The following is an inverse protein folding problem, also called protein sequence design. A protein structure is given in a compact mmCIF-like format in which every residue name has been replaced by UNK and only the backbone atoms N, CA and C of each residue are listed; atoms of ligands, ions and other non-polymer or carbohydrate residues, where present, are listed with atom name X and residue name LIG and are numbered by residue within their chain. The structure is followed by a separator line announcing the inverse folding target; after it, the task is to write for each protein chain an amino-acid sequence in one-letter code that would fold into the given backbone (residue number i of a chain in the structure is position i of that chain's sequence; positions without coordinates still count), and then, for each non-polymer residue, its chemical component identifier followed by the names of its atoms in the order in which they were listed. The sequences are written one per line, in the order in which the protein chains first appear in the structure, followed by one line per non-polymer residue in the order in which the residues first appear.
data_IF_725765697547
#
_entry.id   IF_725765697547
#
_cell.length_a   1.000
_cell.length_b   1.000
_cell.length_c   1.000
_cell.angle_alpha   90.00
_cell.angle_beta   90.00
_cell.angle_gamma   90.00
#
_symmetry.space_group_name_H-M   'P 1'
#
loop_
_entity.id
_entity.type
_entity.pdbx_description
1 polymer ?
#
# COMPACT_ATOMS: atom_id res chain seq x y z
N UNK A 1 2.53 -4.95 -6.49
CA UNK A 1 2.13 -4.36 -5.33
C UNK A 1 2.16 -2.45 -5.74
N UNK A 2 2.31 -1.92 -4.75
CA UNK A 2 2.32 -0.26 -4.74
C UNK A 2 3.41 -0.29 -5.52
N UNK A 3 3.39 0.89 -6.43
CA UNK A 3 4.71 1.21 -7.39
C UNK A 3 5.70 2.04 -6.54
N UNK A 4 6.75 1.62 -6.67
CA UNK A 4 7.96 2.23 -6.12
C UNK A 4 8.66 3.27 -7.01
N UNK A 5 10.28 3.93 -6.94
CA UNK A 5 10.88 5.07 -7.41
C UNK A 5 10.84 4.61 -9.15
N UNK A 6 10.34 5.50 -9.80
CA UNK A 6 10.36 5.12 -11.12
C UNK A 6 8.83 4.80 -11.48
N UNK A 7 7.80 4.74 -11.24
CA UNK A 7 6.63 4.13 -10.53
C UNK A 7 6.51 2.73 -11.08
N UNK A 8 7.60 1.83 -11.17
CA UNK A 8 8.19 0.53 -11.40
C UNK A 8 7.38 -0.31 -10.30
N UNK A 9 6.52 -1.28 -10.50
CA UNK A 9 5.89 -2.44 -9.49
C UNK A 9 6.74 -3.53 -9.32
N UNK A 10 8.15 -3.50 -9.65
CA UNK A 10 9.20 -3.99 -8.60
C UNK A 10 10.19 -3.61 -8.43
N UNK A 11 9.92 -2.44 -7.90
CA UNK A 11 10.52 -1.79 -6.19
C UNK A 11 9.62 -1.21 -5.62
N UNK A 12 8.71 -2.13 -4.96
CA UNK A 12 7.38 -2.08 -4.32
C UNK A 12 7.71 -1.93 -2.81
N UNK A 13 7.18 -1.12 -1.93
CA UNK A 13 7.10 -1.21 -0.75
C UNK A 13 6.93 -1.95 -0.36
N UNK A 14 5.84 -3.23 -0.22
CA UNK A 14 5.60 -4.26 0.21
C UNK A 14 5.76 -5.79 -0.93
N UNK A 15 5.76 -7.06 -0.61
CA UNK A 15 5.65 -7.70 -1.41
C UNK A 15 3.86 -8.42 -1.63
N UNK A 16 3.31 -8.10 -0.41
CA UNK A 16 2.60 -8.55 0.05
C UNK A 16 0.79 -7.39 -0.72
N UNK A 17 1.52 -5.88 -0.12
CA UNK A 17 0.36 -4.89 -0.44
C UNK A 17 0.05 -4.94 -2.01
N UNK A 18 -1.16 -4.16 -2.23
CA UNK A 18 -2.22 -4.02 -3.72
C UNK A 18 -1.53 -2.50 -3.81
N UNK A 19 -1.76 -2.22 -5.13
CA UNK A 19 -0.94 -0.35 -5.15
C UNK A 19 -2.76 0.10 -5.42
N UNK A 20 -2.93 0.80 -4.33
CA UNK A 20 -3.82 1.54 -4.09
C UNK A 20 -4.38 2.11 -5.42
N UNK A 21 -3.44 3.37 -6.26
CA UNK A 21 -3.77 3.80 -7.77
C UNK A 21 -4.90 3.19 -8.70
N UNK A 22 -5.08 1.63 -8.13
CA UNK A 22 -5.79 0.78 -8.81
C UNK A 22 -7.18 0.96 -8.40
N UNK A 23 -6.95 0.83 -7.52
CA UNK A 23 -8.71 1.13 -6.68
C UNK A 23 -9.85 2.33 -7.58
N UNK A 24 -10.97 1.65 -8.44
CA UNK A 24 -11.81 2.11 -8.93
C UNK A 24 -12.65 3.35 -7.77
N UNK A 25 -12.34 4.37 -8.02
CA UNK A 25 -13.29 5.70 -7.25
C UNK A 25 -14.87 5.03 -7.78
N UNK A 26 -15.29 4.99 -8.76
CA UNK A 26 -16.77 4.62 -9.13
C UNK A 26 -17.46 3.75 -8.37
N UNK A 27 -16.48 2.64 -8.37
CA UNK A 27 -16.85 1.30 -7.37
C UNK A 27 -17.20 2.07 -6.09
N UNK A 28 -16.34 2.77 -5.34
CA UNK A 28 -16.42 3.00 -4.26
C UNK A 28 -17.34 4.35 -3.91
N UNK A 29 -18.02 5.28 -5.23
CA UNK A 29 -19.29 6.09 -5.41
C UNK A 29 -20.87 5.07 -5.02
N UNK A 30 -20.79 4.26 -5.71
CA UNK A 30 -21.75 2.88 -6.04
C UNK A 30 -21.56 2.06 -4.57
N UNK A 31 -20.69 2.08 -3.48
CA UNK A 31 -20.51 1.33 -1.78
C UNK A 31 -20.55 2.52 -1.41
N UNK A 32 -21.00 3.92 -1.99
CA UNK A 32 -21.47 4.84 -0.48
C UNK A 32 -20.84 5.60 -0.02
N UNK A 33 -19.24 4.86 -0.20
CA UNK A 33 -18.00 5.86 -0.06
C UNK A 33 -17.98 7.34 -0.24
N UNK A 34 -18.29 7.64 -2.00
CA UNK A 34 -17.96 9.04 -2.68
C UNK A 34 -19.30 9.13 -2.74
N UNK A 35 -19.40 10.72 -3.12
CA UNK A 35 -20.52 10.77 -3.89
C UNK A 35 -19.83 11.16 -5.05
N UNK A 36 -20.91 11.13 -6.29
CA UNK A 36 -21.24 11.18 -8.00
C UNK A 36 -20.24 13.10 -7.85
N UNK A 37 -20.32 13.87 -6.81
CA UNK A 37 -19.49 14.85 -7.06
C UNK A 37 -18.47 14.94 -6.53
N UNK A 38 -17.91 14.05 -5.92
CA UNK A 38 -16.72 14.03 -5.76
C UNK A 38 -15.94 13.54 -6.75
N UNK A 39 -16.19 12.67 -7.79
CA UNK A 39 -15.90 12.37 -9.00
C UNK A 39 -16.08 13.23 -10.35
N UNK A 40 -16.51 14.60 -10.07
CA UNK A 40 -17.38 15.35 -10.95
C UNK A 40 -15.56 15.74 -11.45
N UNK A 41 -15.53 15.99 -12.72
CA UNK A 41 -14.82 17.00 -13.87
C UNK A 41 -13.52 16.42 -13.55
N UNK A 42 -13.28 15.25 -13.94
CA UNK A 42 -11.49 14.51 -13.59
C UNK A 42 -10.90 15.35 -14.30
N UNK A 43 -9.45 15.46 -14.25
CA UNK A 43 -8.47 16.09 -15.00
C UNK A 43 -8.63 15.68 -16.43
N UNK A 44 -8.13 16.32 -17.44
CA UNK A 44 -8.46 15.30 -18.85
C UNK A 44 -6.88 14.54 -19.05
N UNK A 45 -7.28 12.79 -18.42
CA UNK A 45 -6.02 11.80 -18.54
C UNK A 45 -5.74 11.59 -20.15
N UNK A 46 -4.73 11.27 -20.22
CA UNK A 46 -4.15 10.60 -21.74
C UNK A 46 -4.75 8.94 -21.70
N UNK A 47 -5.77 8.79 -22.95
CA UNK A 47 -5.76 7.20 -22.82
C UNK A 47 -4.21 6.22 -23.15
N UNK A 48 -3.86 7.06 -23.45
CA UNK A 48 -2.68 5.91 -24.09
C UNK A 48 -1.26 6.36 -23.11
N UNK A 49 -1.26 6.95 -22.19
CA UNK A 49 0.38 6.58 -21.28
C UNK A 49 -0.73 7.71 -20.02
N UNK A 50 0.12 6.61 -18.94
CA UNK A 50 -0.40 7.11 -17.12
C UNK A 50 0.89 8.20 -16.63
N UNK A 51 0.09 9.43 -16.37
CA UNK A 51 0.70 10.27 -15.74
C UNK A 51 0.65 9.97 -14.22
N UNK A 52 1.13 9.34 -13.62
CA UNK A 52 1.68 8.49 -11.94
C UNK A 52 0.73 10.03 -11.36
N UNK A 53 1.82 10.67 -11.38
CA UNK A 53 1.65 12.47 -10.55
C UNK A 53 0.22 12.92 -10.79
N UNK A 54 -0.24 13.17 -11.73
CA UNK A 54 -1.77 13.47 -12.15
C UNK A 54 -2.43 12.58 -11.78
N UNK A 55 -2.39 10.93 -11.55
CA UNK A 55 -3.44 10.10 -10.94
C UNK A 55 -3.06 10.00 -9.28
N UNK A 56 -1.88 10.37 -8.69
CA UNK A 56 -1.73 10.42 -7.45
C UNK A 56 -2.97 11.68 -7.06
N UNK A 57 -2.46 12.71 -7.50
CA UNK A 57 -3.00 14.01 -7.00
C UNK A 57 -4.41 13.78 -7.17
N UNK A 58 -4.95 13.22 -8.04
CA UNK A 58 -6.49 13.00 -8.24
C UNK A 58 -7.28 11.88 -7.46
N UNK A 59 -6.76 11.03 -7.22
CA UNK A 59 -7.04 9.87 -6.84
C UNK A 59 -6.67 9.58 -5.06
N UNK A 60 -5.35 10.22 -4.63
CA UNK A 60 -5.33 10.08 -2.91
C UNK A 60 -6.01 11.63 -2.43
N UNK A 61 -6.69 12.25 -2.63
CA UNK A 61 -7.89 13.14 -1.87
C UNK A 61 -9.10 12.66 -1.98
N UNK A 62 -9.17 11.36 -2.90
CA UNK A 62 -10.56 11.08 -2.85
C UNK A 62 -10.28 9.70 -1.87
N UNK A 63 -9.44 9.10 -1.93
CA UNK A 63 -9.39 7.92 -1.31
C UNK A 63 -9.26 8.61 0.58
N UNK A 64 -9.00 9.34 1.10
CA UNK A 64 -8.81 10.12 2.31
C UNK A 64 -10.56 10.58 2.29
N UNK A 65 -10.79 10.78 1.55
CA UNK A 65 -12.60 11.37 1.42
C UNK A 65 -13.56 10.20 1.80
N UNK A 66 -12.99 9.02 1.29
CA UNK A 66 -13.87 7.55 1.36
C UNK A 66 -13.35 7.17 2.67
N UNK A 67 -12.28 7.30 3.31
CA UNK A 67 -12.07 6.49 4.19
C UNK A 67 -12.82 7.75 5.52
N UNK A 68 -12.54 8.98 5.16
CA UNK A 68 -13.23 9.56 6.30
C UNK A 68 -15.08 9.60 6.31
N UNK A 69 -15.37 9.52 5.16
CA UNK A 69 -17.38 9.20 5.28
C UNK A 69 -17.07 7.59 5.81
N UNK A 70 -16.37 6.49 5.62
CA UNK A 70 -16.54 5.19 6.18
C UNK A 70 -16.21 5.83 7.85
N UNK A 71 -15.63 6.35 8.21
CA UNK A 71 -15.15 6.56 9.56
C UNK A 71 -16.42 7.67 10.22
N UNK A 72 -17.52 8.35 9.83
CA UNK A 72 -18.22 8.72 10.26
C UNK A 72 -19.50 7.88 9.84
N UNK A 73 -19.81 6.82 9.07
CA UNK A 73 -20.67 6.02 9.25
C UNK A 73 -21.18 5.39 7.56
N UNK A 74 -20.62 5.56 6.75
CA UNK A 74 -20.72 5.48 5.37
C UNK A 74 -20.25 3.83 5.09
N UNK A 75 -20.85 3.17 4.12
CA UNK A 75 -21.17 1.82 3.83
C UNK A 75 -21.04 1.05 5.01
N UNK A 76 -21.82 1.20 5.99
CA UNK A 76 -22.10 0.09 7.16
C UNK A 76 -21.97 -1.52 6.60
N UNK A 77 -22.04 -1.31 5.29
CA UNK A 77 -22.11 -3.48 5.20
C UNK A 77 -20.66 -3.57 4.57
N UNK A 78 -19.99 -2.60 5.16
CA UNK A 78 -18.46 -3.33 4.58
C UNK A 78 -17.69 -2.82 5.73
N UNK A 79 -18.39 -2.74 6.84
CA UNK A 79 -17.74 -2.94 8.49
C UNK A 79 -17.01 -4.33 8.92
N UNK A 80 -17.96 -5.19 8.96
CA UNK A 80 -17.60 -6.25 9.19
C UNK A 80 -16.37 -7.22 8.43
N UNK A 81 -16.43 -6.86 7.05
CA UNK A 81 -16.10 -7.45 5.85
C UNK A 81 -13.98 -6.98 5.98
N UNK A 82 -14.07 -5.41 6.55
CA UNK A 82 -13.02 -4.58 7.19
C UNK A 82 -12.06 -4.66 8.30
N UNK A 83 -13.08 -5.38 9.66
CA UNK A 83 -12.63 -6.16 10.56
C UNK A 83 -12.19 -7.37 10.20
N UNK A 84 -12.78 -7.95 9.49
CA UNK A 84 -11.98 -9.50 8.97
C UNK A 84 -11.01 -9.49 8.14
N UNK A 85 -11.12 -8.67 7.06
CA UNK A 85 -9.07 -8.22 6.78
C UNK A 85 -8.73 -7.68 7.37
N UNK A 86 -9.22 -7.33 8.17
CA UNK A 86 -7.71 -6.80 9.49
C UNK A 86 -7.24 -7.78 10.04
N UNK A 87 -8.04 -8.49 10.82
CA UNK A 87 -7.89 -9.93 11.45
C UNK A 87 -6.83 -11.26 10.65
N UNK A 88 -7.35 -11.15 9.25
CA UNK A 88 -6.97 -12.10 8.50
C UNK A 88 -5.60 -11.87 7.93
N UNK A 89 -5.45 -10.74 7.60
CA UNK A 89 -4.02 -10.14 7.28
C UNK A 89 -3.41 -9.72 7.91
N UNK A 90 -3.59 -9.35 9.65
CA UNK A 90 -2.69 -8.90 10.22
C UNK A 90 -0.86 -9.35 10.46
N UNK A 91 -0.75 -10.36 9.99
CA UNK A 91 0.92 -11.11 9.93
C UNK A 91 1.33 -9.93 8.60
N UNK A 92 1.00 -9.26 7.75
CA UNK A 92 1.80 -8.12 7.28
C UNK A 92 1.48 -6.63 6.78
N UNK A 93 0.12 -6.60 6.94
CA UNK A 93 -0.25 -5.34 7.02
C UNK A 93 -0.39 -4.30 7.99
N UNK A 94 -0.10 -5.29 9.33
CA UNK A 94 0.36 -4.23 10.40
C UNK A 94 1.90 -3.30 10.32
N UNK A 95 2.46 -4.45 10.03
CA UNK A 95 3.86 -3.97 9.61
C UNK A 95 3.86 -2.93 8.17
N UNK A 96 3.04 -3.22 7.23
CA UNK A 96 3.47 -2.52 5.85
C UNK A 96 2.35 -1.01 6.63
N UNK A 97 1.10 -1.01 7.18
CA UNK A 97 0.36 0.14 7.60
C UNK A 97 1.53 1.27 8.57
N UNK A 98 2.36 0.34 9.75
CA UNK A 98 2.92 0.98 10.23
C UNK A 98 4.15 1.78 9.50
N UNK A 99 4.84 1.12 8.51
CA UNK A 99 5.55 1.57 7.94
C UNK A 99 5.32 2.92 6.90
N UNK A 100 4.55 2.52 6.35
CA UNK A 100 3.63 3.40 5.49
C UNK A 100 3.44 4.81 6.33
N UNK A 101 2.79 4.52 7.16
CA UNK A 101 2.22 6.19 8.52
C UNK A 101 3.76 6.69 8.75
N UNK A 102 4.86 5.91 9.25
CA UNK A 102 6.54 6.32 9.31
C UNK A 102 6.39 7.06 8.16
N UNK A 103 6.80 6.21 6.55
CA UNK A 103 7.15 6.86 6.00
C UNK A 103 6.73 8.41 5.57
N UNK A 104 5.54 8.98 5.63
CA UNK A 104 4.55 9.75 5.39
C UNK A 104 5.03 10.54 6.39
N UNK A 105 5.36 10.24 7.81
CA UNK A 105 5.97 11.45 8.89
C UNK A 105 7.07 11.66 8.31
N UNK A 106 8.20 11.08 7.77
CA UNK A 106 9.58 11.13 7.32
C UNK A 106 9.56 11.90 5.89
N UNK A 107 8.63 12.36 4.91
CA UNK A 107 8.85 12.58 3.81
C UNK A 107 9.13 12.01 2.66
N UNK A 108 8.75 10.40 2.74
CA UNK A 108 9.60 9.54 2.32
C UNK A 108 10.38 9.00 2.03
N UNK A 109 11.29 9.29 3.13
CA UNK A 109 12.73 8.64 3.51
C UNK A 109 12.63 7.27 3.59
N UNK A 110 13.94 6.75 3.25
CA UNK A 110 14.23 5.18 3.88
C UNK A 110 14.21 5.02 5.02
N UNK A 111 13.86 3.71 5.34
CA UNK A 111 13.46 3.55 6.85
C UNK A 111 15.08 3.49 7.99
N UNK A 112 16.07 3.38 7.16
CA UNK A 112 17.35 3.23 7.75
C UNK A 112 17.97 4.17 7.48
N UNK A 113 16.99 5.73 7.17
CA UNK A 113 17.50 6.96 8.03
C UNK A 113 16.53 7.66 8.84
N UNK A 114 15.54 6.43 9.22
CA UNK A 114 14.37 7.07 10.50
C UNK A 114 15.24 7.31 11.74
N UNK A 115 14.57 7.89 12.83
CA UNK A 115 15.65 7.81 14.21
C UNK A 115 15.74 6.30 14.44
N UNK A 116 16.93 5.84 15.18
CA UNK A 116 17.71 4.73 15.52
C UNK A 116 16.50 3.54 16.22
N UNK A 117 15.59 4.22 16.85
CA UNK A 117 14.46 3.15 17.92
C UNK A 117 13.78 2.80 16.47
N UNK A 118 13.62 3.67 16.26
CA UNK A 118 12.50 3.23 14.82
C UNK A 118 13.01 2.13 13.82
N UNK A 119 14.17 2.45 13.03
CA UNK A 119 14.97 1.98 12.08
C UNK A 119 15.03 0.14 12.73
N UNK A 120 15.31 0.00 14.30
CA UNK A 120 15.57 -1.21 14.99
C UNK A 120 14.41 -1.81 15.85
N UNK A 121 13.29 -0.84 14.82
CA UNK A 121 11.95 -1.41 15.46
C UNK A 121 11.98 -1.46 17.45
N UNK A 122 12.51 -1.13 17.55
CA UNK A 122 12.17 -0.97 19.04
C UNK A 122 10.41 -0.57 19.89
N UNK A 123 10.84 -1.88 20.64
CA UNK A 123 8.89 -1.90 20.97
C UNK A 123 8.07 -0.99 21.35
N UNK A 124 9.16 -0.19 22.25
CA UNK A 124 8.29 1.08 23.09
C UNK A 124 8.51 2.36 22.24
N UNK A 125 9.38 2.48 21.25
CA UNK A 125 9.33 3.29 20.19
C UNK A 125 7.92 2.79 18.70
N UNK A 126 8.24 1.91 18.42
CA UNK A 126 6.66 1.23 17.30
C UNK A 126 5.89 1.54 18.21
N UNK A 127 5.07 1.12 19.53
CA UNK A 127 4.21 1.64 20.15
C UNK A 127 4.14 2.91 20.47
N UNK A 128 4.55 3.91 20.56
CA UNK A 128 4.44 5.35 20.33
C UNK A 128 4.23 5.70 19.14
N UNK A 129 5.01 5.15 18.06
CA UNK A 129 4.58 5.67 16.58
C UNK A 129 3.42 5.44 16.35
N UNK A 130 2.82 4.07 16.86
CA UNK A 130 1.38 3.33 16.66
C UNK A 130 0.17 4.21 16.95
N UNK A 131 0.49 4.94 18.52
CA UNK A 131 0.00 5.71 18.71
C UNK A 131 -0.59 6.74 18.19
N UNK A 132 1.20 7.70 17.56
CA UNK A 132 0.58 9.23 17.36
C UNK A 132 0.42 8.94 15.64
N UNK A 133 0.32 7.82 15.40
CA UNK A 133 0.04 8.25 13.33
C UNK A 133 -1.07 6.84 13.49
N UNK A 134 -1.96 6.75 14.44
CA UNK A 134 -3.08 5.75 14.71
C UNK A 134 -4.24 6.39 12.98
N UNK A 135 -4.35 7.58 13.05
CA UNK A 135 -5.10 8.11 11.90
C UNK A 135 -4.88 7.37 10.63
N UNK A 136 -3.35 7.35 10.13
CA UNK A 136 -2.89 6.78 8.72
C UNK A 136 -2.50 5.85 8.98
N UNK A 137 -1.73 4.81 9.65
CA UNK A 137 -2.01 3.31 10.24
C UNK A 137 -3.58 3.18 9.32
N UNK A 138 -4.61 3.43 10.48
CA UNK A 138 -6.07 3.29 9.55
C UNK A 138 -6.68 3.74 8.30
N UNK A 139 -6.04 4.55 7.49
CA UNK A 139 -6.31 4.38 6.26
C UNK A 139 -5.34 3.77 5.11
N UNK A 140 -4.08 3.72 5.59
CA UNK A 140 -3.15 2.64 4.98
C UNK A 140 -3.81 0.96 5.08
N UNK A 141 -4.34 0.88 6.02
CA UNK A 141 -5.27 -0.34 5.94
C UNK A 141 -6.33 -0.55 5.51
N UNK A 142 -7.33 0.65 5.28
CA UNK A 142 -8.41 0.56 4.68
C UNK A 142 -8.25 0.84 3.34
N UNK A 143 -7.29 1.52 2.41
CA UNK A 143 -7.54 1.76 1.25
C UNK A 143 -6.66 -0.16 0.89
N UNK A 144 -5.57 -0.72 1.78
CA UNK A 144 -5.51 -2.18 0.99
C UNK A 144 -7.00 -3.55 1.26
N UNK A 145 -7.72 -3.16 2.14
CA UNK A 145 -8.67 -3.70 1.96
C UNK A 145 -9.21 -3.67 0.77
N UNK A 146 -9.46 -2.23 0.49
CA UNK A 146 -10.35 -1.78 -0.72
C UNK A 146 -9.57 -2.29 -2.15
N UNK A 147 -8.46 -2.75 -2.34
CA UNK A 147 -7.85 -3.13 -3.22
C UNK A 147 -7.48 -4.38 -3.30
N UNK A 148 -7.99 -5.07 -1.63
CA UNK A 148 -8.38 -6.97 -1.76
C UNK A 148 -9.54 -7.05 -2.62
N UNK A 149 -10.66 -5.92 -1.65
CA UNK A 149 -12.16 -6.45 -2.45
C UNK A 149 -12.14 -6.18 -3.85
N UNK A 150 -11.80 -5.12 -4.63
CA UNK A 150 -11.83 -4.77 -5.91
C UNK A 150 -10.93 -5.92 -6.77
N UNK A 151 -9.95 -6.29 -5.92
CA UNK A 151 -9.21 -7.54 -6.91
C UNK A 151 -9.74 -9.00 -6.74
N UNK A 152 -10.37 -9.16 -5.70
CA UNK A 152 -11.53 -10.51 -5.83
C UNK A 152 -12.52 -10.77 -5.92
N UNK A 153 -12.79 -9.37 -6.83
CA UNK A 153 -14.14 -8.71 -7.28
C UNK A 153 -13.80 -9.12 -9.20
N UNK A 154 -13.05 -8.93 -9.36
CA UNK A 154 -12.40 -8.65 -10.75
C UNK A 154 -11.98 -10.53 -11.27
N UNK A 155 -11.03 -11.06 -9.98
CA UNK A 155 -10.73 -12.49 -10.09
C UNK A 155 -11.95 -13.27 -9.91
N UNK A 156 -12.47 -13.05 -9.79
CA UNK A 156 -13.97 -13.38 -9.56
C UNK A 156 -14.52 -13.56 -11.34
N UNK A 157 -14.71 -12.59 -11.46
CA UNK A 157 -15.52 -12.57 -12.85
C UNK A 157 -14.86 -12.79 -13.84
N UNK A 158 -13.63 -12.92 -13.48
CA UNK A 158 -12.21 -13.77 -15.04
C UNK A 158 -12.47 -14.76 -14.56
N UNK A 159 -12.60 -15.43 -14.00
CA UNK A 159 -12.71 -17.26 -13.71
C UNK A 159 -14.50 -17.52 -13.73
N UNK A 160 -15.38 -16.57 -13.70
CA UNK A 160 -17.01 -16.84 -13.76
C UNK A 160 -16.81 -16.62 -15.85
N UNK A 161 -15.70 -15.83 -16.67
CA UNK A 161 -15.58 -16.25 -17.70
C UNK A 161 -14.75 -17.29 -18.44
N UNK A 162 -14.55 -17.80 -17.48
CA UNK A 162 -13.09 -19.22 -17.87
C UNK A 162 -11.83 -18.25 -18.19
N UNK A 163 -11.47 -17.18 -17.90
CA UNK A 163 -10.81 -16.51 -17.82
C UNK A 163 -9.23 -16.73 -16.07
N UNK A 164 -7.93 -17.25 -16.71
CA UNK A 164 -7.32 -17.36 -15.48
C UNK A 164 -6.24 -16.36 -15.87
N UNK A 165 -6.20 -16.00 -14.31
CA UNK A 165 -5.13 -14.45 -13.87
C UNK A 165 -3.87 -15.23 -13.77
N UNK A 166 -2.68 -14.85 -14.37
CA UNK A 166 -1.23 -15.08 -13.82
C UNK A 166 -0.39 -13.66 -12.92
N UNK A 167 -0.04 -14.17 -11.74
CA UNK A 167 0.33 -12.83 -11.38
C UNK A 167 1.82 -12.92 -11.82
N UNK A 168 2.87 -11.76 -11.42
CA UNK A 168 4.67 -11.61 -11.49
C UNK A 168 4.46 -11.43 -9.92
N UNK A 169 5.66 -12.27 -9.72
CA UNK A 169 6.18 -12.06 -8.79
C UNK A 169 7.92 -11.59 -8.55
N UNK A 170 8.39 -10.56 -8.06
CA UNK A 170 9.46 -10.33 -8.38
C UNK A 170 10.78 -11.30 -7.42
N UNK A 171 11.89 -11.87 -7.90
CA UNK A 171 12.41 -12.64 -6.94
C UNK A 171 12.79 -12.17 -5.51
N UNK A 172 13.51 -10.75 -5.87
CA UNK A 172 13.99 -9.96 -5.12
C UNK A 172 12.94 -8.68 -4.28
N UNK A 173 12.91 -8.09 -3.04
CA UNK A 173 12.25 -7.68 -2.75
C UNK A 173 12.75 -6.23 -2.33
N UNK A 174 12.39 -4.71 -2.85
CA UNK A 174 13.11 -3.56 -2.39
C UNK A 174 13.43 -3.49 -1.06
N UNK A 175 14.60 -3.31 -1.45
CA UNK A 175 15.27 -2.72 0.40
C UNK A 175 14.49 -1.77 0.79
N UNK A 176 14.32 -0.86 0.76
CA UNK A 176 13.15 0.02 0.99
C UNK A 176 11.80 -0.34 1.20
N UNK A 177 11.53 -1.63 1.81
CA UNK A 177 9.82 -1.88 2.54
C UNK A 177 9.92 -2.54 3.31
N UNK A 178 8.49 -2.51 3.97
CA UNK A 178 8.08 -2.94 5.09
C UNK A 178 8.61 -4.49 5.19
N UNK A 179 8.46 -5.23 3.92
CA UNK A 179 9.52 -6.42 4.30
C UNK A 179 10.55 -6.67 4.57
N UNK A 180 11.81 -5.47 4.35
CA UNK A 180 13.13 -5.93 5.04
C UNK A 180 12.52 -4.95 6.38
N UNK A 181 12.41 -4.17 6.17
CA UNK A 181 12.29 -3.14 7.62
C UNK A 181 12.00 -3.99 8.63
N UNK A 182 10.87 -4.81 8.58
CA UNK A 182 10.03 -5.88 9.89
C UNK A 182 11.07 -7.20 10.07
N UNK A 183 11.62 -7.69 9.28
CA UNK A 183 12.11 -9.10 8.86
C UNK A 183 13.64 -8.58 8.42
N UNK A 184 14.37 -8.10 9.60
CA UNK A 184 15.82 -7.44 8.93
C UNK A 184 16.85 -8.73 8.64
N UNK A 185 16.36 -9.78 9.67
CA UNK A 185 17.13 -11.01 10.08
C UNK A 185 17.32 -11.95 8.73
N UNK A 186 16.28 -11.58 8.00
CA UNK A 186 16.27 -12.75 6.46
C UNK A 186 17.30 -11.48 5.73
N UNK A 187 17.69 -10.94 5.86
CA UNK A 187 18.32 -10.19 4.53
C UNK A 187 19.70 -10.14 5.24
N UNK A 188 21.16 -10.21 4.24
CA UNK A 188 22.51 -9.56 4.45
C UNK A 188 22.40 -8.20 4.95
N UNK A 189 22.14 -7.70 5.92
CA UNK A 189 22.46 -6.08 6.49
C UNK A 189 23.37 -5.95 7.40
N UNK A 190 24.30 -4.97 6.95
CA UNK A 190 25.55 -4.66 7.92
C UNK A 190 24.99 -3.75 8.97
N UNK A 191 25.86 -2.96 9.91
CA UNK A 191 25.57 -1.57 10.63
C UNK A 191 24.68 -0.83 10.04
N UNK A 192 23.86 -0.59 10.98
CA UNK A 192 22.64 0.66 10.78
C UNK A 192 21.77 0.10 9.61
N UNK A 193 21.78 -1.21 9.36
CA UNK A 193 20.46 -1.73 8.34
C UNK A 193 21.05 -1.61 7.10
N UNK A 194 22.12 -1.25 6.95
CA UNK A 194 22.68 -1.10 5.43
C UNK A 194 22.91 -2.33 4.56
N UNK A 195 22.37 -2.31 3.15
CA UNK A 195 22.33 -4.20 2.90
C UNK A 195 24.54 -4.21 2.56
N UNK A 196 25.02 -5.57 3.17
CA UNK A 196 26.34 -5.58 2.85
C UNK A 196 26.40 -6.47 1.33
N UNK A 197 25.78 -6.66 0.79
CA UNK A 197 25.43 -7.22 -0.30
C UNK A 197 24.14 -6.80 -1.21
N UNK A 198 24.37 -7.00 -1.97
CA UNK A 198 23.13 -6.40 -3.67
C UNK A 198 22.86 -7.29 -4.51
N UNK A 199 21.73 -7.89 -4.83
CA UNK A 199 22.04 -9.26 -6.06
C UNK A 199 22.26 -7.90 -7.19
N UNK A 200 22.25 -8.57 -8.37
CA UNK A 200 23.10 -8.16 -9.50
C UNK A 200 22.93 -9.33 -10.55
N UNK A 201 23.16 -8.81 -11.64
CA UNK A 201 23.69 -10.13 -13.02
C UNK A 201 25.45 -9.79 -13.24
N UNK A 202 26.08 -11.18 -13.52
CA UNK A 202 27.39 -10.79 -14.23
C UNK A 202 27.11 -9.69 -15.99
N UNK A 203 28.41 -9.71 -16.36
CA UNK A 203 28.21 -9.55 -17.66
C UNK A 203 27.96 -10.31 -18.51
N UNK A 204 26.97 -10.35 -20.18
CA UNK A 204 26.94 -10.85 -20.54
C UNK A 204 27.88 -11.06 -21.94
N UNK A 205 27.63 -12.24 -22.86
CA UNK A 205 28.64 -12.24 -23.98
C UNK A 205 28.49 -11.56 -25.37
#
# INVERSE_FOLDING_TARGET
GPVGPGNSPYASPSAFAGNTLLISLPWLAGDGLLDNDSLATPPRFSGDQVDFDAVRAYKMPRLHEAFSRFRRGAAPQLRNDFEAYQAEQAHWLDDYALFMALKDAHESAAWNTWPAELAQRQPAALAAASELHRAAIAFHRFTQFLVDRQWKEVHRYANDCGVQIMGDIPIFVAYDSADVWANQDLFRLGPRGLPSEVAGVPPDA
#
